data_IF_779934819555
#
_entry.id   IF_779934819555
#
_cell.length_a   1.000
_cell.length_b   1.000
_cell.length_c   1.000
_cell.angle_alpha   90.00
_cell.angle_beta   90.00
_cell.angle_gamma   90.00
#
_symmetry.space_group_name_H-M   'P 1'
#
loop_
_entity.id
_entity.type
_entity.pdbx_description
1 polymer ?
#
# COMPACT_ATOMS: atom_id res chain seq x y z
N UNK A 1 -24.10 42.96 -2.52
CA UNK A 1 -23.57 42.05 -2.78
C UNK A 1 -23.15 40.32 -1.81
N UNK A 2 -23.05 41.08 -0.28
CA UNK A 2 -23.12 40.39 0.74
C UNK A 2 -23.98 39.08 1.18
N UNK A 3 -25.09 39.40 1.04
CA UNK A 3 -26.04 38.79 1.67
C UNK A 3 -26.71 37.85 1.24
N UNK A 4 -26.09 36.99 -0.29
CA UNK A 4 -25.88 35.94 -0.88
C UNK A 4 -24.80 35.12 -0.37
N UNK A 5 -24.15 35.35 -0.11
CA UNK A 5 -23.06 34.37 0.36
C UNK A 5 -23.15 34.29 2.27
N UNK A 6 -24.02 34.80 2.68
CA UNK A 6 -24.57 34.70 3.97
C UNK A 6 -25.73 33.53 4.19
N UNK A 7 -26.13 33.28 2.84
CA UNK A 7 -27.69 32.19 3.30
C UNK A 7 -26.93 30.88 2.25
N UNK A 8 -26.15 31.01 1.68
CA UNK A 8 -25.77 29.82 1.01
C UNK A 8 -24.60 28.92 1.64
N UNK A 9 -23.99 29.82 2.64
CA UNK A 9 -23.20 29.26 3.59
C UNK A 9 -23.98 28.07 5.02
N UNK A 10 -24.45 28.67 4.99
CA UNK A 10 -25.19 27.29 6.27
C UNK A 10 -26.23 26.32 5.16
N UNK A 11 -26.84 26.77 3.70
CA UNK A 11 -27.14 25.77 3.17
C UNK A 11 -25.85 24.94 2.55
N UNK A 12 -24.79 24.81 1.88
CA UNK A 12 -23.42 24.07 1.60
C UNK A 12 -23.41 23.51 3.48
N UNK A 13 -23.02 23.69 4.28
CA UNK A 13 -23.22 22.95 5.46
C UNK A 13 -24.35 22.42 5.82
N UNK A 14 -25.52 22.76 5.87
CA UNK A 14 -26.41 21.46 5.88
C UNK A 14 -26.30 20.13 4.94
N UNK A 15 -26.25 20.61 3.70
CA UNK A 15 -25.88 19.59 2.62
C UNK A 15 -24.83 18.63 2.62
N UNK A 16 -23.88 19.19 3.41
CA UNK A 16 -22.76 18.35 3.47
C UNK A 16 -23.14 17.39 5.16
N UNK A 17 -23.92 17.79 5.77
CA UNK A 17 -24.32 17.03 6.93
C UNK A 17 -25.04 16.26 6.51
N UNK A 18 -25.78 16.21 5.61
CA UNK A 18 -26.88 15.48 4.82
C UNK A 18 -26.47 13.93 4.48
N UNK A 19 -25.14 14.89 3.65
CA UNK A 19 -24.30 13.56 2.71
C UNK A 19 -23.90 12.76 3.43
N UNK A 20 -22.88 13.13 4.87
CA UNK A 20 -22.17 12.18 5.59
C UNK A 20 -22.86 11.25 6.46
N UNK A 21 -24.28 11.60 6.81
CA UNK A 21 -25.08 10.62 7.71
C UNK A 21 -26.16 9.47 6.79
N UNK A 22 -26.01 9.70 5.30
CA UNK A 22 -26.29 8.42 4.68
C UNK A 22 -25.68 7.43 4.49
N UNK A 23 -23.95 7.86 5.08
CA UNK A 23 -23.61 6.22 5.07
C UNK A 23 -23.45 5.17 6.06
N UNK A 24 -24.03 5.86 7.25
CA UNK A 24 -23.57 5.63 8.36
C UNK A 24 -24.57 4.20 8.84
N UNK A 25 -25.77 4.19 8.05
CA UNK A 25 -26.47 3.08 8.31
C UNK A 25 -26.57 1.92 8.10
N UNK A 26 -25.59 1.44 7.18
CA UNK A 26 -25.31 0.51 6.57
C UNK A 26 -24.00 -0.28 6.54
N UNK A 27 -23.49 -0.04 8.03
CA UNK A 27 -22.50 -1.00 8.35
C UNK A 27 -23.29 -2.87 8.22
N UNK A 28 -23.10 -3.46 7.71
CA UNK A 28 -23.45 -4.79 7.21
C UNK A 28 -22.86 -5.07 8.60
N UNK A 29 -24.66 -5.57 9.52
CA UNK A 29 -24.52 -6.80 10.53
C UNK A 29 -23.94 -7.67 10.54
N UNK A 30 -22.20 -7.76 11.29
CA UNK A 30 -21.67 -9.11 11.57
C UNK A 30 -22.42 -10.14 11.84
N UNK A 31 -23.20 -10.73 10.43
CA UNK A 31 -24.45 -12.28 11.01
C UNK A 31 -22.97 -12.94 11.46
N UNK A 32 -23.51 -13.69 12.47
CA UNK A 32 -22.80 -14.88 12.78
C UNK A 32 -22.41 -15.66 11.98
N UNK A 33 -21.03 -15.87 11.31
CA UNK A 33 -20.58 -16.25 10.22
C UNK A 33 -21.08 -18.23 10.44
N UNK A 34 -21.55 -18.48 9.10
CA UNK A 34 -22.64 -19.68 9.12
C UNK A 34 -21.66 -20.54 9.43
N UNK A 35 -21.89 -21.57 10.03
CA UNK A 35 -21.01 -22.74 10.41
C UNK A 35 -20.23 -23.34 8.92
N UNK A 36 -19.15 -23.04 8.76
CA UNK A 36 -18.91 -23.97 7.28
C UNK A 36 -18.33 -24.97 7.49
N UNK A 37 -18.37 -25.98 6.82
CA UNK A 37 -18.14 -27.29 7.19
C UNK A 37 -17.02 -27.43 6.47
N UNK A 38 -16.09 -28.28 7.42
CA UNK A 38 -14.38 -28.28 6.95
C UNK A 38 -14.56 -28.96 5.64
N UNK A 39 -13.88 -28.82 4.26
CA UNK A 39 -13.77 -29.11 3.25
C UNK A 39 -13.53 -30.56 3.36
N UNK A 40 -14.28 -31.62 2.51
CA UNK A 40 -14.17 -32.83 2.58
C UNK A 40 -12.40 -32.98 1.80
N UNK A 41 -11.70 -33.95 2.10
CA UNK A 41 -10.42 -34.45 1.69
C UNK A 41 -9.73 -34.18 0.41
N UNK A 42 -11.39 -34.42 -0.41
CA UNK A 42 -11.06 -34.62 -2.10
C UNK A 42 -11.47 -33.25 -2.87
N UNK A 43 -11.83 -32.84 -1.92
CA UNK A 43 -12.14 -31.02 -2.14
C UNK A 43 -10.65 -30.39 -1.63
N UNK A 44 -9.78 -30.88 -1.26
CA UNK A 44 -8.83 -29.73 -0.20
C UNK A 44 -7.22 -30.18 -1.68
N UNK A 45 -6.96 -29.03 -1.55
CA UNK A 45 -5.71 -28.88 -2.60
C UNK A 45 -4.59 -29.81 -1.78
N UNK A 46 -3.91 -30.22 -2.70
CA UNK A 46 -2.47 -31.22 -2.34
C UNK A 46 -1.65 -30.02 -1.79
N UNK A 47 -0.84 -30.51 -0.59
CA UNK A 47 0.00 -29.67 -0.02
C UNK A 47 0.96 -28.93 -1.11
N UNK A 48 0.89 -27.63 -0.91
CA UNK A 48 1.90 -26.63 -1.86
C UNK A 48 3.00 -27.42 -2.04
N UNK A 49 4.17 -27.81 -3.40
CA UNK A 49 5.05 -27.87 -3.97
C UNK A 49 6.45 -27.19 -2.78
N UNK A 50 7.18 -27.70 -2.24
CA UNK A 50 8.99 -27.15 -1.67
C UNK A 50 9.17 -26.32 -2.95
N UNK A 51 9.15 -26.24 -3.96
CA UNK A 51 9.72 -25.28 -5.42
C UNK A 51 8.28 -23.85 -5.13
N UNK A 52 7.61 -23.52 -4.25
CA UNK A 52 6.37 -22.62 -4.44
C UNK A 52 6.99 -22.43 -3.05
N UNK A 53 7.46 -22.51 -2.18
CA UNK A 53 7.90 -22.09 -0.62
C UNK A 53 8.63 -21.03 -0.87
N UNK A 54 8.44 -19.74 -0.17
CA UNK A 54 9.20 -18.44 -0.68
C UNK A 54 10.50 -18.98 -0.15
N UNK A 55 10.99 -19.95 0.55
CA UNK A 55 11.98 -20.29 0.70
C UNK A 55 13.02 -20.86 -0.40
N UNK A 56 12.11 -21.44 -1.38
CA UNK A 56 12.78 -22.07 -2.94
C UNK A 56 13.44 -20.37 -3.44
N UNK A 57 12.70 -19.37 -3.17
CA UNK A 57 13.55 -18.21 -4.18
C UNK A 57 14.32 -17.39 -2.79
N UNK A 58 14.61 -17.50 -1.77
CA UNK A 58 14.94 -16.82 -0.97
C UNK A 58 16.63 -16.28 -1.18
N UNK A 59 17.71 -17.24 -1.72
CA UNK A 59 18.91 -16.87 -2.04
C UNK A 59 19.01 -15.89 -3.67
N UNK A 60 17.93 -16.32 -4.31
CA UNK A 60 18.02 -15.43 -5.14
C UNK A 60 17.22 -13.65 -4.90
N UNK A 61 16.45 -13.54 -3.73
CA UNK A 61 16.00 -12.85 -3.31
C UNK A 61 16.95 -11.68 -2.74
N UNK A 62 17.91 -12.80 -1.79
CA UNK A 62 19.23 -11.90 -1.14
C UNK A 62 20.19 -11.55 -2.19
N UNK A 63 20.24 -11.85 -3.23
CA UNK A 63 21.62 -12.06 -4.38
C UNK A 63 20.43 -10.30 -5.17
N UNK A 64 19.61 -10.52 -5.49
CA UNK A 64 18.95 -9.32 -5.88
C UNK A 64 19.40 -8.20 -5.04
N UNK A 65 19.07 -8.05 -4.19
CA UNK A 65 18.91 -6.97 -2.71
C UNK A 65 20.29 -6.61 -2.80
N UNK A 66 21.06 -7.62 -2.80
CA UNK A 66 22.66 -7.30 -2.54
C UNK A 66 23.30 -6.35 -3.55
N UNK A 67 22.65 -6.55 -5.18
CA UNK A 67 23.21 -6.36 -6.29
C UNK A 67 22.46 -4.60 -6.84
N UNK A 68 21.47 -4.88 -6.01
CA UNK A 68 20.82 -3.40 -5.73
C UNK A 68 21.37 -2.32 -5.36
N UNK A 69 21.82 -3.43 -4.06
CA UNK A 69 22.76 -1.95 -3.02
C UNK A 69 24.08 -1.56 -3.38
N UNK A 70 24.43 -2.81 -4.02
CA UNK A 70 26.43 -2.26 -4.52
C UNK A 70 25.79 -1.49 -5.39
N UNK A 71 24.69 -1.42 -6.28
CA UNK A 71 24.10 -0.37 -7.82
C UNK A 71 23.80 1.03 -7.24
N UNK A 72 23.60 1.08 -6.39
CA UNK A 72 22.94 2.69 -5.88
C UNK A 72 23.42 2.59 -4.43
N UNK A 73 24.18 2.13 -4.11
CA UNK A 73 25.90 2.79 -3.12
C UNK A 73 26.70 3.51 -4.22
N UNK A 74 26.08 4.81 -4.16
CA UNK A 74 26.69 5.99 -4.89
C UNK A 74 28.49 6.13 -4.39
N UNK A 75 29.42 6.28 -5.18
CA UNK A 75 30.72 6.24 -5.27
C UNK A 75 30.37 8.52 -5.02
N UNK A 76 30.13 8.60 -3.61
CA UNK A 76 30.57 10.36 -3.53
C UNK A 76 32.14 10.67 -4.34
N UNK A 77 32.17 11.22 -5.34
CA UNK A 77 33.56 11.25 -5.72
C UNK A 77 33.84 12.73 -5.00
N UNK A 78 34.40 12.09 -3.70
CA UNK A 78 35.88 13.49 -3.55
C UNK A 78 36.42 13.69 -3.76
N UNK A 79 36.92 14.84 -4.26
CA UNK A 79 37.91 15.68 -4.61
C UNK A 79 37.47 16.62 -6.01
N UNK A 80 37.31 18.11 -5.32
CA UNK A 80 37.57 18.85 -6.20
C UNK A 80 38.62 18.99 -6.86
N UNK A 81 38.55 18.84 -8.38
CA UNK A 81 39.57 19.45 -9.51
C UNK A 81 40.43 20.50 -9.40
N UNK A 82 41.53 20.11 -8.81
CA UNK A 82 42.55 20.94 -8.54
C UNK A 82 42.60 21.74 -10.01
N UNK A 83 42.73 22.48 -10.33
CA UNK A 83 43.49 23.39 -11.96
C UNK A 83 44.92 23.45 -11.32
N UNK A 84 45.37 22.59 -12.44
CA UNK A 84 46.97 22.79 -12.34
C UNK A 84 46.59 23.92 -14.27
N UNK A 85 47.46 25.42 -13.15
CA UNK A 85 47.83 26.68 -13.89
C UNK A 85 49.29 26.12 -14.16
N UNK A 86 49.75 26.19 -15.81
CA UNK A 86 51.16 25.82 -15.62
C UNK A 86 51.78 27.18 -15.93
N UNK A 87 52.54 27.32 -15.44
CA UNK A 87 53.98 28.50 -15.77
C UNK A 87 55.06 27.68 -16.38
#
# INVERSE_FOLDING_TARGET
MLRKNVIRRPLTLLLQMLLLTACANRLPHSSPMPDVPELRPEARQPVAPSICLPTCSAGLTRLRESWQRSLTSGVLPGGSASVVTTR
#
